data_IF_061584488064
#
_entry.id   IF_061584488064
#
_cell.length_a   1.000
_cell.length_b   1.000
_cell.length_c   1.000
_cell.angle_alpha   90.00
_cell.angle_beta   90.00
_cell.angle_gamma   90.00
#
_symmetry.space_group_name_H-M   'P 1'
#
loop_
_entity.id
_entity.type
_entity.pdbx_description
1 polymer ?
#
# COMPACT_ATOMS: atom_id res chain seq x y z
N UNK A 1 9.59 -14.96 -7.13
CA UNK A 1 10.62 -15.63 -7.67
C UNK A 1 11.79 -15.50 -6.46
N UNK A 2 11.63 -16.86 -5.60
CA UNK A 2 12.14 -16.63 -4.73
C UNK A 2 12.83 -18.03 -3.91
N UNK A 3 12.61 -19.03 -4.67
CA UNK A 3 13.36 -20.28 -4.25
C UNK A 3 14.41 -20.81 -5.40
N UNK A 4 15.05 -20.21 -6.84
CA UNK A 4 15.92 -19.80 -7.72
C UNK A 4 16.84 -18.88 -7.56
N UNK A 5 16.57 -17.96 -6.96
CA UNK A 5 17.69 -17.22 -6.43
C UNK A 5 19.21 -17.31 -5.37
N UNK A 6 18.92 -18.42 -4.61
CA UNK A 6 19.39 -18.99 -3.51
C UNK A 6 20.82 -19.88 -4.37
N UNK A 7 20.68 -20.29 -5.53
CA UNK A 7 21.73 -20.66 -5.86
C UNK A 7 22.92 -20.33 -7.48
N UNK A 8 22.23 -19.26 -7.65
CA UNK A 8 22.86 -17.88 -8.61
C UNK A 8 21.95 -16.44 -8.64
N UNK A 9 22.87 -15.56 -8.35
CA UNK A 9 22.17 -14.20 -7.92
C UNK A 9 21.53 -13.88 -8.93
N UNK A 10 20.59 -14.52 -9.79
CA UNK A 10 19.50 -14.20 -10.69
C UNK A 10 19.56 -13.15 -11.77
N UNK A 11 18.73 -12.27 -12.13
CA UNK A 11 18.83 -11.57 -13.09
C UNK A 11 19.92 -10.08 -12.81
N UNK A 12 20.22 -10.00 -11.53
CA UNK A 12 21.21 -8.94 -11.22
C UNK A 12 22.73 -9.55 -11.58
N UNK A 13 23.14 -10.65 -11.46
CA UNK A 13 24.36 -11.77 -12.04
C UNK A 13 24.05 -11.30 -13.36
N UNK A 14 23.00 -11.02 -14.48
CA UNK A 14 23.26 -11.30 -16.14
C UNK A 14 23.39 -9.92 -16.53
N UNK A 15 22.93 -8.76 -15.79
CA UNK A 15 22.91 -7.45 -16.51
C UNK A 15 24.46 -7.02 -15.89
N UNK A 16 24.94 -6.12 -16.30
CA UNK A 16 26.00 -5.21 -15.70
C UNK A 16 26.05 -3.59 -16.18
N UNK A 17 26.61 -3.33 -15.41
CA UNK A 17 26.39 -1.51 -15.02
C UNK A 17 25.59 -1.05 -15.54
N UNK A 18 25.48 -0.45 -16.97
CA UNK A 18 24.34 0.35 -17.35
C UNK A 18 22.67 0.18 -17.20
N UNK A 19 22.62 -1.22 -17.93
CA UNK A 19 21.84 -2.12 -17.66
C UNK A 19 20.98 -2.05 -16.11
N UNK A 20 21.86 -2.94 -15.08
CA UNK A 20 21.67 -3.44 -13.50
C UNK A 20 21.14 -1.45 -13.05
N UNK A 21 22.20 -0.47 -13.65
CA UNK A 21 21.08 0.87 -12.99
C UNK A 21 20.03 1.19 -13.26
N UNK A 22 19.73 0.94 -14.66
CA UNK A 22 18.48 0.81 -14.91
C UNK A 22 17.03 0.07 -14.14
N UNK A 23 17.77 -1.10 -13.96
CA UNK A 23 16.67 -2.06 -13.16
C UNK A 23 16.43 -1.84 -12.01
N UNK A 24 17.54 -0.96 -11.35
CA UNK A 24 17.39 -0.28 -9.51
C UNK A 24 16.44 1.20 -9.67
N UNK A 25 16.92 2.02 -10.58
CA UNK A 25 16.26 2.96 -11.23
C UNK A 25 15.05 2.71 -11.27
N UNK A 26 14.58 1.76 -12.28
CA UNK A 26 12.71 1.83 -12.34
C UNK A 26 12.18 1.05 -10.96
N UNK A 27 13.08 0.62 -10.19
CA UNK A 27 12.56 -0.32 -8.72
C UNK A 27 11.83 1.47 -7.87
N UNK A 28 12.59 1.82 -7.66
CA UNK A 28 12.77 2.88 -6.72
C UNK A 28 11.69 3.94 -7.83
N UNK A 29 11.60 4.13 -9.28
CA UNK A 29 10.85 5.24 -9.84
C UNK A 29 9.00 4.69 -9.53
N UNK A 30 9.15 3.10 -9.38
CA UNK A 30 7.97 2.53 -9.39
C UNK A 30 7.50 2.54 -7.69
N UNK A 31 8.10 2.45 -6.76
CA UNK A 31 8.14 3.13 -5.78
C UNK A 31 7.46 4.35 -5.71
N UNK A 32 7.86 5.54 -5.58
CA UNK A 32 7.31 6.74 -5.86
C UNK A 32 6.50 6.67 -6.94
N UNK A 33 5.66 6.25 -7.85
CA UNK A 33 4.43 6.22 -8.81
C UNK A 33 3.55 5.67 -7.75
N UNK A 34 3.82 4.55 -6.94
CA UNK A 34 2.77 3.90 -6.61
C UNK A 34 1.80 4.67 -5.19
N UNK A 35 3.44 5.36 -4.36
CA UNK A 35 2.90 6.43 -3.40
C UNK A 35 2.91 7.71 -4.13
N UNK A 36 2.65 8.21 -5.07
CA UNK A 36 1.91 9.30 -5.92
C UNK A 36 0.60 8.77 -6.15
N UNK A 37 0.16 7.89 -6.98
CA UNK A 37 -1.10 7.62 -6.56
C UNK A 37 -2.07 7.13 -5.46
N UNK A 38 -1.19 6.64 -4.32
CA UNK A 38 -1.94 6.33 -2.70
C UNK A 38 -2.12 8.00 -2.47
N UNK A 39 -1.41 8.78 -2.57
CA UNK A 39 -1.33 9.87 -2.07
C UNK A 39 -2.52 10.49 -2.51
N UNK A 40 -3.01 10.75 -4.19
CA UNK A 40 -4.15 11.28 -4.91
C UNK A 40 -5.49 10.45 -4.23
N UNK A 41 -5.63 9.20 -4.40
CA UNK A 41 -6.53 8.40 -4.35
C UNK A 41 -7.19 8.34 -2.74
N UNK A 42 -6.21 8.43 -1.70
CA UNK A 42 -6.50 8.66 -0.47
C UNK A 42 -6.58 9.53 0.74
N UNK A 43 -5.16 10.31 0.31
CA UNK A 43 -4.84 11.26 0.99
C UNK A 43 -4.77 12.79 0.43
N UNK A 44 -6.64 12.61 -0.03
CA UNK A 44 -6.53 14.05 -0.73
C UNK A 44 -5.66 14.53 -1.69
N UNK A 45 -4.92 14.25 -1.94
CA UNK A 45 -3.65 14.55 -3.00
C UNK A 45 -3.41 16.06 -2.88
N UNK A 46 -3.58 16.85 -3.36
CA UNK A 46 -3.06 18.64 -3.26
C UNK A 46 -4.17 19.56 -1.81
N UNK A 47 -5.06 18.92 -1.50
CA UNK A 47 -5.67 19.72 -0.39
C UNK A 47 -5.17 19.42 1.13
N UNK A 48 -4.30 20.94 1.35
CA UNK A 48 -4.64 20.39 3.47
C UNK A 48 -5.34 21.84 3.79
N UNK A 49 -5.92 21.17 4.92
CA UNK A 49 -6.77 22.34 5.69
C UNK A 49 -5.84 23.63 6.02
N UNK A 50 -6.32 24.10 5.68
CA UNK A 50 -6.06 26.08 6.19
C UNK A 50 -5.42 26.42 4.79
N UNK A 51 -5.28 25.87 3.95
CA UNK A 51 -4.53 26.61 2.64
C UNK A 51 -5.47 27.34 1.84
N UNK A 52 -6.87 27.16 1.62
CA UNK A 52 -7.65 28.06 1.78
C UNK A 52 -7.66 29.28 2.30
N UNK A 53 -7.79 29.09 3.43
CA UNK A 53 -7.93 30.27 4.41
C UNK A 53 -6.37 30.88 4.21
N UNK A 54 -5.79 30.81 4.66
CA UNK A 54 -4.09 31.31 3.98
C UNK A 54 -4.04 31.78 2.73
N UNK A 55 -4.31 31.97 1.86
CA UNK A 55 -4.29 31.92 0.32
C UNK A 55 -5.14 33.30 0.52
N UNK A 56 -6.25 33.48 1.21
CA UNK A 56 -7.05 34.26 0.89
C UNK A 56 -6.57 35.45 2.18
N UNK A 57 -5.95 35.31 3.25
CA UNK A 57 -5.23 35.99 3.86
C UNK A 57 -3.91 36.69 3.16
N UNK A 58 -3.38 36.05 2.34
CA UNK A 58 -1.92 36.44 1.49
C UNK A 58 -2.55 37.44 0.54
N UNK A 59 -3.67 36.97 -0.13
CA UNK A 59 -3.83 37.91 -1.33
C UNK A 59 -4.72 39.46 -1.04
N UNK A 60 -5.33 39.43 0.34
CA UNK A 60 -5.86 40.35 0.64
C UNK A 60 -4.84 41.47 1.32
N UNK A 61 -3.71 40.80 1.27
CA UNK A 61 -2.65 41.79 2.50
C UNK A 61 -1.26 41.92 1.23
N UNK A 62 -1.26 40.67 -0.10
CA UNK A 62 -0.22 41.10 -0.95
C UNK A 62 -0.87 41.36 -2.12
N UNK A 63 -1.83 40.96 -2.28
CA UNK A 63 -2.42 41.46 -3.65
C UNK A 63 -2.60 39.82 -4.49
N UNK A 64 -3.37 39.63 -4.79
CA UNK A 64 -4.14 38.24 -6.09
C UNK A 64 -3.18 37.22 -6.47
N UNK A 65 -1.61 38.16 -7.16
CA UNK A 65 -0.31 37.28 -7.51
C UNK A 65 0.23 36.72 -6.46
N UNK A 66 0.49 36.96 -5.46
CA UNK A 66 0.74 36.56 -4.06
C UNK A 66 -0.15 35.28 -3.58
N UNK A 67 -1.00 35.75 -3.62
CA UNK A 67 -2.04 34.46 -3.03
C UNK A 67 -2.10 33.71 -3.92
N UNK A 68 -2.07 33.66 -5.19
CA UNK A 68 -2.27 32.68 -6.01
C UNK A 68 -1.03 31.76 -6.17
N UNK A 69 0.23 32.54 -5.90
CA UNK A 69 1.31 32.25 -6.05
C UNK A 69 2.14 30.81 -4.32
N UNK A 70 1.32 31.30 -3.65
CA UNK A 70 1.13 30.49 -2.28
C UNK A 70 0.36 29.49 -2.76
N UNK A 71 -0.84 29.56 -3.06
CA UNK A 71 -1.46 28.64 -3.04
C UNK A 71 -0.77 27.41 -3.91
N UNK A 72 -0.84 27.93 -4.93
CA UNK A 72 0.21 26.80 -6.04
C UNK A 72 1.98 26.36 -5.45
N UNK A 73 2.41 27.00 -4.68
CA UNK A 73 3.80 26.48 -3.94
C UNK A 73 3.79 25.42 -2.85
N UNK A 74 2.82 26.18 -2.21
CA UNK A 74 2.25 24.98 -0.76
C UNK A 74 1.27 24.17 -1.16
N UNK A 75 0.85 23.91 -2.02
CA UNK A 75 -0.37 22.77 -2.87
C UNK A 75 0.57 21.43 -3.64
N UNK A 76 1.58 22.21 -4.17
CA UNK A 76 2.65 20.75 -4.39
C UNK A 76 3.75 20.46 -3.55
N UNK A 77 4.34 21.43 -2.68
CA UNK A 77 4.60 21.36 -1.23
C UNK A 77 3.62 20.14 -0.49
N UNK A 78 2.90 20.61 -0.28
CA UNK A 78 1.99 19.56 0.51
C UNK A 78 2.12 17.94 -0.16
N UNK A 79 1.97 18.24 -1.54
CA UNK A 79 1.88 16.78 -2.35
C UNK A 79 3.07 16.09 -2.40
N UNK A 80 4.26 16.81 -2.39
CA UNK A 80 5.80 16.34 -2.44
C UNK A 80 5.92 15.84 -0.89
N UNK A 81 5.63 16.52 0.17
CA UNK A 81 5.63 16.17 1.31
C UNK A 81 4.99 14.64 1.32
N UNK A 82 3.26 14.55 1.34
CA UNK A 82 3.01 13.57 1.56
C UNK A 82 3.41 12.31 0.56
N UNK A 83 3.93 12.14 -0.46
CA UNK A 83 4.64 11.78 -1.29
C UNK A 83 5.98 11.25 -0.91
N UNK A 84 6.58 11.99 0.31
CA UNK A 84 8.11 11.43 0.64
C UNK A 84 7.86 10.80 1.75
N UNK A 85 6.90 11.18 2.59
CA UNK A 85 6.17 10.13 3.56
C UNK A 85 5.84 9.12 3.38
N UNK A 86 5.04 9.05 2.58
CA UNK A 86 4.47 7.37 2.12
C UNK A 86 5.73 6.70 1.87
N UNK A 87 6.91 7.46 1.06
CA UNK A 87 8.06 6.67 0.52
C UNK A 87 9.22 6.17 1.78
N UNK A 88 9.46 7.06 2.92
CA UNK A 88 9.64 6.87 3.94
C UNK A 88 9.15 5.48 4.65
N UNK A 89 7.59 5.47 4.89
CA UNK A 89 6.99 4.08 5.60
C UNK A 89 7.24 3.12 4.67
N UNK A 90 7.23 2.83 3.35
CA UNK A 90 7.27 2.02 2.37
C UNK A 90 8.75 1.42 2.75
N UNK A 91 9.37 2.15 2.91
CA UNK A 91 10.70 1.74 3.61
C UNK A 91 10.83 0.89 4.59
N UNK A 92 10.55 1.83 5.30
CA UNK A 92 9.96 1.26 7.04
C UNK A 92 9.51 0.14 7.03
N UNK A 93 8.35 -0.06 6.29
CA UNK A 93 7.87 -1.19 6.47
C UNK A 93 8.60 -2.60 5.85
N UNK A 94 9.50 -2.06 4.69
CA UNK A 94 10.48 -3.34 4.09
C UNK A 94 11.53 -3.73 5.44
N UNK A 95 11.69 -2.37 6.31
CA UNK A 95 12.69 -2.98 6.91
C UNK A 95 12.20 -3.77 8.58
N UNK A 96 11.18 -4.02 8.53
CA UNK A 96 10.32 -4.36 9.64
C UNK A 96 9.68 -5.71 9.54
N UNK A 97 9.06 -6.05 8.04
CA UNK A 97 8.40 -7.29 7.72
C UNK A 97 9.06 -8.32 7.70
N UNK A 98 9.07 -9.15 8.27
CA UNK A 98 9.56 -10.59 8.20
C UNK A 98 9.33 -11.29 6.17
N UNK A 99 10.50 -11.74 6.09
CA UNK A 99 10.22 -12.08 4.63
C UNK A 99 9.65 -13.24 4.28
N UNK A 100 8.22 -13.09 3.82
CA UNK A 100 6.68 -14.38 3.93
C UNK A 100 7.02 -15.10 2.59
N UNK A 101 7.24 -16.00 2.65
CA UNK A 101 6.94 -16.88 1.39
C UNK A 101 6.12 -16.91 0.12
N UNK A 102 6.05 -17.11 -0.81
CA UNK A 102 5.36 -16.99 -2.12
C UNK A 102 4.14 -17.68 -1.93
N UNK A 103 3.82 -18.73 -1.15
CA UNK A 103 2.63 -19.20 -0.88
C UNK A 103 1.74 -18.61 -0.10
N UNK A 104 1.88 -17.84 0.40
CA UNK A 104 1.53 -17.35 1.32
C UNK A 104 0.94 -15.65 0.66
N UNK A 105 1.89 -15.49 0.11
CA UNK A 105 1.74 -14.12 -0.51
C UNK A 105 0.27 -14.21 -1.29
N UNK A 106 0.36 -15.53 -2.16
CA UNK A 106 -0.66 -15.94 -3.10
C UNK A 106 -2.14 -16.03 -1.98
N UNK A 107 -1.92 -16.67 -1.11
CA UNK A 107 -3.32 -17.16 -0.27
C UNK A 107 -3.54 -15.78 0.19
N UNK A 108 -2.73 -14.86 0.42
CA UNK A 108 -3.29 -13.18 1.09
C UNK A 108 -4.19 -12.60 -0.01
N UNK A 109 -3.54 -12.74 -1.00
CA UNK A 109 -3.90 -12.09 -2.62
C UNK A 109 -5.30 -12.50 -2.64
N UNK A 110 -5.50 -13.96 -3.18
CA UNK A 110 -6.74 -14.65 -3.72
C UNK A 110 -7.70 -14.53 -2.38
N UNK A 111 -7.07 -14.86 -1.35
CA UNK A 111 -8.49 -15.54 -0.31
C UNK A 111 -8.89 -14.25 0.74
N UNK A 112 -7.79 -12.92 0.57
CA UNK A 112 -8.28 -11.77 1.60
C UNK A 112 -8.33 -10.84 1.01
N UNK A 113 -7.71 -10.23 0.23
CA UNK A 113 -7.51 -9.14 -0.68
C UNK A 113 -8.64 -8.85 -1.76
N UNK A 114 -8.61 -9.79 -2.17
CA UNK A 114 -9.83 -9.76 -3.51
C UNK A 114 -10.99 -10.03 -2.57
N UNK A 115 -11.80 -10.82 -2.09
CA UNK A 115 -12.62 -10.66 -1.52
C UNK A 115 -13.27 -9.46 -0.76
N UNK A 116 -12.22 -8.88 -0.30
CA UNK A 116 -12.46 -7.36 0.61
C UNK A 116 -12.84 -6.43 -0.38
N UNK A 117 -12.09 -6.32 -1.29
CA UNK A 117 -11.87 -5.51 -2.20
C UNK A 117 -13.50 -5.47 -3.07
N UNK A 118 -13.80 -6.32 -3.32
CA UNK A 118 -15.47 -6.32 -3.44
C UNK A 118 -16.52 -6.33 -2.57
N UNK A 119 -16.11 -6.54 -1.54
CA UNK A 119 -17.35 -6.60 -0.26
C UNK A 119 -16.88 -5.06 -0.17
N UNK A 120 -15.88 -3.71 -0.41
CA UNK A 120 -16.32 -2.69 -0.10
C UNK A 120 -16.67 -1.84 -0.88
N UNK A 121 -16.11 -2.36 -2.17
CA UNK A 121 -17.16 -1.47 -3.37
C UNK A 121 -18.39 -1.54 -3.50
N UNK A 122 -19.06 -3.21 -3.23
CA UNK A 122 -20.59 -3.27 -3.18
C UNK A 122 -21.17 -2.41 -1.35
N UNK A 123 -20.15 -2.66 -0.58
CA UNK A 123 -20.76 -1.56 0.30
C UNK A 123 -20.89 -0.12 0.03
N UNK A 124 -19.88 0.89 -0.50
CA UNK A 124 -19.62 1.80 -0.61
C UNK A 124 -20.99 2.25 -1.95
N UNK A 125 -21.41 0.85 -2.48
CA UNK A 125 -22.44 1.73 -3.95
C UNK A 125 -23.47 1.45 -2.81
N UNK A 126 -23.87 0.86 -1.98
CA UNK A 126 -25.03 0.71 -1.14
C UNK A 126 -25.40 1.65 -0.47
N UNK A 127 -24.37 1.95 0.79
CA UNK A 127 -24.24 3.48 1.23
C UNK A 127 -24.50 4.58 0.62
N UNK A 128 -24.34 4.92 -0.88
CA UNK A 128 -23.99 5.89 -1.91
C UNK A 128 -25.88 6.35 -2.06
N UNK A 129 -26.54 4.98 -2.45
CA UNK A 129 -27.73 5.21 -2.78
C UNK A 129 -28.63 5.28 -1.72
N UNK A 130 -28.27 4.67 -0.18
CA UNK A 130 -29.40 4.99 0.50
C UNK A 130 -29.25 6.31 1.69
N UNK A 131 -28.16 6.88 1.09
CA UNK A 131 -28.11 8.24 2.07
C UNK A 131 -27.87 9.43 1.29
N UNK A 132 -28.29 10.31 1.30
CA UNK A 132 -28.44 11.88 0.35
C UNK A 132 -27.60 12.29 0.86
N UNK A 133 -27.01 12.36 2.12
CA UNK A 133 -25.96 13.58 2.51
C UNK A 133 -24.59 12.58 1.93
N UNK A 134 -23.48 13.56 1.21
CA UNK A 134 -22.76 13.26 0.77
C UNK A 134 -21.13 13.16 2.10
N UNK A 135 -21.30 13.44 2.73
CA UNK A 135 -20.50 13.98 3.82
C UNK A 135 -20.62 12.59 5.38
N UNK A 136 -21.67 11.87 5.29
CA UNK A 136 -21.97 11.29 6.02
C UNK A 136 -21.77 10.00 5.71
N UNK A 137 -22.29 9.31 4.00
CA UNK A 137 -22.11 8.83 3.24
C UNK A 137 -20.45 8.26 3.59
N UNK A 138 -19.75 9.32 3.29
CA UNK A 138 -18.28 8.37 3.00
C UNK A 138 -17.93 8.16 4.45
N UNK A 139 -18.32 9.06 5.29
CA UNK A 139 -17.55 8.27 6.84
C UNK A 139 -18.03 6.84 6.73
N UNK A 140 -19.59 6.88 6.87
CA UNK A 140 -20.33 5.59 7.10
C UNK A 140 -19.70 4.57 6.44
N UNK A 141 -19.54 4.31 5.08
CA UNK A 141 -18.58 3.73 4.19
C UNK A 141 -17.38 3.35 4.72
N UNK A 142 -16.47 4.16 5.02
CA UNK A 142 -15.19 3.71 5.57
C UNK A 142 -15.36 3.17 6.64
N UNK A 143 -15.88 3.56 7.57
CA UNK A 143 -16.11 2.96 8.97
C UNK A 143 -16.73 1.60 8.66
N UNK A 144 -18.02 1.32 8.12
CA UNK A 144 -18.06 0.31 8.12
C UNK A 144 -16.94 -0.92 7.00
N UNK A 145 -16.62 -0.50 6.45
CA UNK A 145 -15.86 -1.06 5.10
C UNK A 145 -14.29 -1.44 6.23
N UNK A 146 -13.87 -0.41 6.72
CA UNK A 146 -12.92 -0.96 8.26
C UNK A 146 -13.47 -1.92 9.04
N UNK A 147 -14.77 -1.64 9.63
CA UNK A 147 -15.13 -2.62 10.37
C UNK A 147 -15.25 -4.21 9.87
N UNK A 148 -15.89 -4.68 8.73
CA UNK A 148 -15.86 -5.67 7.90
C UNK A 148 -14.01 -5.93 7.96
N UNK A 149 -13.20 -5.14 7.24
CA UNK A 149 -11.95 -5.48 7.15
C UNK A 149 -11.16 -6.57 8.62
N UNK A 150 -11.62 -5.18 9.65
CA UNK A 150 -11.07 -6.41 11.05
C UNK A 150 -12.04 -7.60 10.93
N UNK A 151 -13.71 -7.45 10.83
CA UNK A 151 -14.39 -8.63 11.43
C UNK A 151 -13.93 -9.91 10.09
N UNK A 152 -14.03 -9.76 9.21
CA UNK A 152 -13.39 -10.75 8.14
C UNK A 152 -11.94 -10.92 8.48
N UNK A 153 -10.78 -9.76 8.69
CA UNK A 153 -9.67 -10.93 9.06
C UNK A 153 -9.08 -11.53 10.65
N UNK A 154 -10.26 -11.49 11.28
CA UNK A 154 -10.10 -12.30 12.20
C UNK A 154 -11.17 -13.43 12.35
N UNK A 155 -12.54 -14.06 11.30
CA UNK A 155 -12.74 -15.03 11.18
C UNK A 155 -12.02 -15.80 9.99
N UNK A 156 -10.82 -15.01 9.29
CA UNK A 156 -10.30 -15.84 8.65
C UNK A 156 -8.65 -15.81 8.59
N UNK A 157 -8.06 -15.40 10.02
CA UNK A 157 -6.92 -15.22 10.46
C UNK A 157 -6.37 -16.59 10.10
N UNK A 158 -5.27 -16.93 9.83
CA UNK A 158 -4.29 -17.90 9.40
C UNK A 158 -4.11 -18.81 10.51
N UNK A 159 -5.10 -19.51 10.66
CA UNK A 159 -5.55 -21.16 11.21
C UNK A 159 -3.80 -21.75 11.50
N UNK A 160 -3.78 -21.60 12.73
CA UNK A 160 -2.17 -22.27 12.81
C UNK A 160 -2.30 -23.74 12.16
N UNK A 161 -1.19 -24.13 11.64
CA UNK A 161 -0.66 -25.73 10.91
C UNK A 161 -0.97 -26.00 11.84
N UNK A 162 -1.81 -27.22 12.31
CA UNK A 162 -1.44 -28.05 13.35
C UNK A 162 -0.43 -28.50 13.20
N UNK A 163 0.52 -28.51 14.62
CA UNK A 163 1.80 -28.86 15.35
C UNK A 163 1.85 -30.82 14.98
N UNK A 164 2.11 -30.93 13.71
CA UNK A 164 2.07 -32.50 13.95
C UNK A 164 2.32 -32.96 12.42
N UNK A 165 2.62 -32.20 10.96
CA UNK A 165 3.12 -32.45 9.76
C UNK A 165 4.90 -31.84 9.81
N UNK A 166 5.50 -32.89 10.54
CA UNK A 166 7.20 -33.00 10.87
C UNK A 166 7.35 -34.27 10.06
N UNK A 167 7.15 -34.73 8.72
CA UNK A 167 7.33 -35.74 8.08
C UNK A 167 8.81 -35.94 8.47
N UNK A 168 8.94 -36.79 9.66
CA UNK A 168 10.24 -37.12 9.61
C UNK A 168 10.83 -37.72 8.83
N UNK A 169 11.85 -37.28 7.92
CA UNK A 169 12.87 -38.05 6.41
C UNK A 169 12.73 -39.80 7.36
N UNK A 170 12.30 -40.41 6.65
CA UNK A 170 12.53 -41.94 7.02
C UNK A 170 13.43 -42.24 6.60
N UNK A 171 14.14 -42.23 8.01
CA UNK A 171 15.87 -42.98 7.98
C UNK A 171 15.76 -44.25 7.14
N UNK A 172 16.28 -44.27 6.21
CA UNK A 172 16.40 -45.47 5.68
C UNK A 172 17.04 -46.39 6.17
N UNK A 173 16.64 -47.50 6.91
CA UNK A 173 17.57 -48.66 7.70
C UNK A 173 18.30 -49.23 6.67
N UNK A 174 19.17 -49.10 6.74
CA UNK A 174 20.55 -50.07 6.49
C UNK A 174 20.57 -51.44 6.40
N UNK A 175 19.46 -52.50 6.47
CA UNK A 175 19.11 -53.64 7.10
C UNK A 175 18.05 -54.05 6.84
N UNK A 176 17.95 -54.43 5.62
CA UNK A 176 16.95 -55.28 5.04
C UNK A 176 17.93 -56.19 3.69
N UNK A 177 17.86 -57.37 4.83
CA UNK A 177 18.45 -58.80 4.12
C UNK A 177 17.78 -59.39 3.15
#
# INVERSE_FOLDING_TARGET
VEAEQELVGGYNTEFGSMKFALFFMSEYIKLVAMNAIAVTLFLGGWHFPGLYTLAQFVSANFGQFAGNAVFGLLSLGAFLLKVTLLSFLSVWVRATVPRVRYDQLMNLGWKILLPMALFNVAMTAVVNVLVPDKIISGIIAFVIGVVVVVGVSVVNGPRKPAVGQVTLVKKSDPTAK
#
